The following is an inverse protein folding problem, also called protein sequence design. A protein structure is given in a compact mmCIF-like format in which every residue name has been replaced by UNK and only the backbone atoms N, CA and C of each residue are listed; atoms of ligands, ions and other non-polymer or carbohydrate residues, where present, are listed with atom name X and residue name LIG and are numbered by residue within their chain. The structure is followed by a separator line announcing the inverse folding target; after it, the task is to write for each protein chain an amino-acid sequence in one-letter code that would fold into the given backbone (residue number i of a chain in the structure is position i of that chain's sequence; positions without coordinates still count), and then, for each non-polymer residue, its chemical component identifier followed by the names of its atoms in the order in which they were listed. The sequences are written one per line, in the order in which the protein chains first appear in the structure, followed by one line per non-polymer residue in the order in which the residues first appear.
data_IF_491468937174
#
_entry.id   IF_491468937174
#
_cell.length_a   1.000
_cell.length_b   1.000
_cell.length_c   1.000
_cell.angle_alpha   90.00
_cell.angle_beta   90.00
_cell.angle_gamma   90.00
#
_symmetry.space_group_name_H-M   'P 1'
#
loop_
_entity.id
_entity.type
_entity.pdbx_description
1 polymer ?
#
# COMPACT_ATOMS: atom_id res chain seq x y z
N UNK A 1 66.36 36.33 14.58
CA UNK A 1 66.29 35.56 15.96
C UNK A 1 65.23 35.39 16.35
N UNK A 2 64.40 34.74 16.24
CA UNK A 2 63.44 33.92 17.15
C UNK A 2 62.64 33.02 16.00
N UNK A 3 62.97 32.07 15.22
CA UNK A 3 61.79 31.46 14.59
C UNK A 3 60.31 31.07 15.39
N UNK A 4 59.32 31.72 14.89
CA UNK A 4 57.84 31.78 15.18
C UNK A 4 57.31 30.31 14.83
N UNK A 5 57.17 29.44 15.54
CA UNK A 5 56.51 27.93 14.76
C UNK A 5 54.98 28.21 14.65
N UNK A 6 54.85 28.19 13.69
CA UNK A 6 53.19 27.64 13.32
C UNK A 6 52.92 26.51 13.86
N UNK A 7 52.26 26.33 14.61
CA UNK A 7 51.25 25.27 14.84
C UNK A 7 50.25 25.17 13.85
N UNK A 8 50.51 24.51 12.89
CA UNK A 8 49.27 24.23 12.36
C UNK A 8 48.20 23.17 12.93
N UNK A 9 46.85 24.10 13.10
CA UNK A 9 45.79 22.98 13.90
C UNK A 9 45.03 22.40 12.91
N UNK A 10 45.27 21.46 12.97
CA UNK A 10 44.65 20.51 11.57
C UNK A 10 43.31 20.33 12.24
N UNK A 11 42.28 21.06 12.38
CA UNK A 11 40.89 20.45 12.63
C UNK A 11 40.53 19.30 11.92
N UNK A 12 40.52 18.24 12.19
CA UNK A 12 39.92 16.68 11.91
C UNK A 12 38.82 17.05 11.70
N UNK A 13 38.01 17.13 10.72
CA UNK A 13 36.10 17.19 10.36
C UNK A 13 35.90 16.10 10.18
N UNK A 14 35.39 15.39 11.53
CA UNK A 14 34.45 14.18 11.81
C UNK A 14 33.61 14.39 11.25
N UNK A 15 33.64 13.55 9.88
CA UNK A 15 32.16 13.57 9.20
C UNK A 15 31.32 12.12 9.75
N UNK A 16 30.46 12.79 10.87
CA UNK A 16 29.49 12.24 11.42
C UNK A 16 28.46 11.51 9.68
N UNK A 17 28.74 9.90 9.60
CA UNK A 17 28.13 9.63 8.80
C UNK A 17 26.92 9.10 9.29
N UNK A 18 26.04 10.13 9.29
CA UNK A 18 24.30 9.88 9.76
C UNK A 18 23.72 8.71 8.86
N UNK A 19 23.57 7.40 9.42
CA UNK A 19 22.92 6.33 9.40
C UNK A 19 21.85 6.69 8.99
N UNK A 20 21.20 6.83 8.00
CA UNK A 20 20.16 7.18 7.30
C UNK A 20 19.08 5.59 7.42
N UNK A 21 18.66 5.60 8.49
CA UNK A 21 17.81 4.10 8.49
C UNK A 21 16.58 4.48 7.25
N UNK A 22 17.13 3.80 6.54
CA UNK A 22 16.05 3.37 5.09
C UNK A 22 14.80 2.64 5.81
N UNK A 23 13.95 2.66 5.46
CA UNK A 23 12.18 2.46 6.28
C UNK A 23 12.51 0.85 6.06
N UNK A 24 12.05 -0.01 6.97
CA UNK A 24 11.97 -1.12 6.49
C UNK A 24 11.17 -1.48 5.39
N UNK A 25 11.49 -1.82 4.39
CA UNK A 25 10.22 -2.08 3.19
C UNK A 25 9.82 -3.01 3.69
N UNK A 26 8.22 -2.96 3.88
CA UNK A 26 7.25 -3.94 3.73
C UNK A 26 7.42 -5.09 2.66
N UNK A 27 8.41 -6.25 3.42
CA UNK A 27 8.45 -7.44 1.71
C UNK A 27 6.95 -7.92 1.18
N UNK A 28 5.96 -7.63 2.11
CA UNK A 28 4.49 -7.91 1.86
C UNK A 28 3.85 -7.43 0.87
N UNK A 29 3.78 -8.25 -0.41
CA UNK A 29 3.14 -8.03 -1.70
C UNK A 29 1.79 -6.85 -1.57
N UNK A 30 0.86 -7.35 -0.75
CA UNK A 30 -0.33 -6.90 -0.04
C UNK A 30 0.00 -5.15 0.39
N UNK A 31 1.35 -5.33 1.33
CA UNK A 31 1.59 -3.51 1.59
C UNK A 31 2.18 -2.58 0.19
N UNK A 32 3.06 -3.48 -0.61
CA UNK A 32 3.64 -2.84 -1.49
C UNK A 32 2.26 -2.31 -2.46
N UNK A 33 1.26 -3.00 -2.87
CA UNK A 33 0.20 -2.59 -3.67
C UNK A 33 -0.45 -1.90 -2.92
N UNK A 34 -0.76 -2.15 -1.61
CA UNK A 34 -1.65 -0.93 -1.37
C UNK A 34 -1.45 0.02 -0.73
N UNK A 35 0.16 0.49 -0.97
CA UNK A 35 0.96 1.86 -0.38
C UNK A 35 0.76 2.49 -2.24
N UNK A 36 1.44 1.63 -2.90
CA UNK A 36 0.99 2.20 -4.16
C UNK A 36 -0.03 2.91 -4.68
N UNK A 37 -0.79 2.00 -4.88
CA UNK A 37 -2.52 2.64 -5.21
C UNK A 37 -3.15 3.55 -4.19
N UNK A 38 -2.72 3.18 -2.56
CA UNK A 38 -3.33 4.42 -1.47
C UNK A 38 -2.88 5.54 -2.01
N UNK A 39 -1.14 5.84 -2.52
CA UNK A 39 -0.21 6.70 -3.25
C UNK A 39 -1.06 7.54 -4.10
N UNK A 40 -1.29 6.66 -5.11
CA UNK A 40 -2.08 7.36 -6.15
C UNK A 40 -3.64 7.56 -5.97
N UNK A 41 -4.61 7.43 -5.48
CA UNK A 41 -5.86 7.90 -5.44
C UNK A 41 -5.78 8.76 -3.59
N UNK A 42 -4.73 8.58 -3.01
CA UNK A 42 -4.69 9.34 -2.38
C UNK A 42 -6.08 8.79 -0.92
N UNK A 43 -5.87 7.29 -0.83
CA UNK A 43 -6.63 6.75 0.03
C UNK A 43 -5.95 5.58 1.04
N UNK A 44 -6.53 5.60 1.67
CA UNK A 44 -5.92 4.75 2.89
C UNK A 44 -6.46 3.16 2.56
N UNK A 45 -5.90 2.22 1.51
CA UNK A 45 -6.59 1.23 0.90
C UNK A 45 -6.47 -0.14 2.02
N UNK A 46 -5.55 -0.02 2.62
CA UNK A 46 -5.58 -1.12 4.21
C UNK A 46 -6.66 -0.97 5.25
N UNK A 47 -6.81 0.30 5.59
CA UNK A 47 -7.87 0.50 6.68
C UNK A 47 -9.19 1.01 5.86
N UNK A 48 -9.43 0.91 4.40
CA UNK A 48 -10.85 1.04 3.57
C UNK A 48 -11.03 -0.31 3.69
N UNK A 49 -10.49 -1.51 2.98
CA UNK A 49 -10.09 -2.67 2.72
C UNK A 49 -10.60 -3.61 4.21
N UNK A 50 -9.96 -3.05 5.61
CA UNK A 50 -10.01 -3.59 6.75
C UNK A 50 -11.69 -3.66 7.21
N UNK A 51 -12.01 -2.56 6.86
CA UNK A 51 -13.26 -2.11 7.67
C UNK A 51 -14.64 -2.33 6.54
N UNK A 52 -14.46 -2.77 5.27
CA UNK A 52 -15.63 -2.87 4.22
C UNK A 52 -15.72 -4.35 3.58
N UNK A 53 -14.06 -4.91 3.57
CA UNK A 53 -14.31 -6.45 3.00
C UNK A 53 -13.41 -7.55 3.51
N UNK A 54 -13.00 -7.03 4.55
CA UNK A 54 -12.10 -8.51 5.28
C UNK A 54 -12.90 -9.07 6.24
N UNK A 55 -14.48 -9.02 6.16
CA UNK A 55 -15.37 -9.62 6.80
C UNK A 55 -15.52 -10.95 5.68
N UNK A 56 -15.49 -10.68 4.44
CA UNK A 56 -15.72 -11.93 3.43
C UNK A 56 -14.68 -12.08 2.75
N UNK A 57 -13.37 -10.99 2.78
CA UNK A 57 -12.58 -11.62 1.51
C UNK A 57 -10.99 -10.98 2.75
N UNK A 58 -10.84 -12.28 2.92
CA UNK A 58 -9.87 -12.43 4.65
C UNK A 58 -8.13 -12.11 3.29
N UNK A 59 -7.25 -11.93 4.80
CA UNK A 59 -6.04 -11.51 4.31
C UNK A 59 -5.57 -10.31 3.33
N UNK A 60 -6.50 -9.80 3.55
CA UNK A 60 -6.75 -8.39 2.40
C UNK A 60 -6.67 -9.04 0.94
N UNK A 61 -8.11 -9.41 0.30
CA UNK A 61 -8.02 -10.64 -0.77
C UNK A 61 -7.40 -11.88 -0.91
N UNK A 62 -6.10 -11.76 0.02
CA UNK A 62 -5.49 -12.97 -0.61
C UNK A 62 -5.68 -14.20 0.02
N UNK A 63 -7.25 -14.18 0.65
CA UNK A 63 -7.57 -16.13 1.09
C UNK A 63 -8.73 -16.22 0.92
N UNK A 64 -9.66 -16.98 0.49
CA UNK A 64 -10.72 -17.39 0.36
C UNK A 64 -11.71 -17.42 1.89
N UNK A 65 -12.55 -17.06 2.13
CA UNK A 65 -13.31 -16.92 3.21
C UNK A 65 -14.58 -17.35 2.83
N UNK A 66 -16.00 -16.09 3.61
CA UNK A 66 -17.17 -16.38 3.06
C UNK A 66 -16.84 -15.96 1.40
N UNK A 67 -16.28 -14.65 1.24
CA UNK A 67 -16.10 -14.72 -0.24
C UNK A 67 -14.89 -14.98 -0.91
N UNK A 68 -14.64 -15.27 -2.26
CA UNK A 68 -13.69 -15.43 -2.73
C UNK A 68 -12.28 -14.93 -2.34
N UNK A 69 -11.51 -16.13 -2.99
CA UNK A 69 -9.75 -14.98 -3.08
C UNK A 69 -9.96 -13.95 -4.01
N UNK A 70 -9.86 -13.11 -3.91
CA UNK A 70 -9.82 -11.79 -4.84
C UNK A 70 -8.30 -11.70 -5.78
N UNK A 71 -7.23 -12.39 -4.87
CA UNK A 71 -5.87 -12.43 -5.63
C UNK A 71 -5.55 -13.29 -6.88
N UNK A 72 -5.11 -12.81 -8.13
CA UNK A 72 -5.04 -13.38 -9.18
C UNK A 72 -6.19 -13.17 -9.86
N UNK A 73 -7.58 -12.49 -9.91
CA UNK A 73 -9.05 -12.46 -10.36
C UNK A 73 -8.43 -12.16 -12.01
N UNK A 74 -9.43 -12.58 -12.52
CA UNK A 74 -9.22 -12.39 -14.33
C UNK A 74 -10.40 -11.17 -14.42
N UNK A 75 -10.72 -10.54 -14.01
CA UNK A 75 -11.68 -9.44 -13.63
C UNK A 75 -10.88 -8.31 -14.26
N UNK A 76 -12.06 -7.58 -14.88
CA UNK A 76 -10.98 -6.35 -15.58
C UNK A 76 -11.39 -4.89 -14.29
N UNK A 77 -10.80 -4.16 -14.19
CA UNK A 77 -10.88 -2.76 -12.80
C UNK A 77 -11.81 -2.34 -13.12
N UNK A 78 -13.10 -2.37 -14.39
CA UNK A 78 -14.24 -2.18 -14.58
C UNK A 78 -15.12 -2.78 -14.02
N UNK A 79 -14.67 -4.43 -14.23
CA UNK A 79 -15.93 -5.13 -13.85
C UNK A 79 -15.56 -5.22 -12.12
N UNK A 80 -14.78 -5.01 -11.62
CA UNK A 80 -14.45 -4.93 -10.20
C UNK A 80 -15.10 -3.97 -9.57
N UNK A 81 -14.84 -2.75 -10.04
CA UNK A 81 -15.57 -1.47 -9.53
C UNK A 81 -16.95 -1.60 -9.76
N UNK A 82 -17.64 -2.12 -11.09
CA UNK A 82 -19.12 -2.39 -11.31
C UNK A 82 -19.78 -3.12 -9.94
N UNK A 83 -18.92 -4.64 -9.71
CA UNK A 83 -19.52 -5.47 -8.60
C UNK A 83 -19.40 -5.03 -7.54
N UNK A 84 -18.51 -4.05 -6.87
CA UNK A 84 -17.98 -3.26 -5.93
C UNK A 84 -19.36 -2.71 -5.59
N UNK A 85 -19.67 -1.38 -6.71
CA UNK A 85 -20.65 -0.42 -6.57
C UNK A 85 -21.89 -1.54 -6.57
N UNK A 86 -22.65 -2.76 -7.31
CA UNK A 86 -23.65 -3.06 -7.63
C UNK A 86 -23.76 -4.14 -6.48
N UNK A 87 -22.41 -4.84 -5.96
CA UNK A 87 -23.11 -6.10 -5.16
C UNK A 87 -23.28 -7.52 -6.62
N UNK A 88 -23.58 -8.34 -5.73
CA UNK A 88 -23.52 -9.51 -5.97
C UNK A 88 -23.73 -10.52 -4.60
N UNK A 89 -25.38 -10.70 -4.51
CA UNK A 89 -25.26 -11.76 -3.23
C UNK A 89 -24.79 -13.13 -3.27
N UNK A 90 -23.98 -13.54 -1.86
CA UNK A 90 -24.52 -12.31 -0.98
C UNK A 90 -23.11 -11.19 -0.53
N UNK A 91 -22.64 -11.12 -1.38
CA UNK A 91 -21.60 -9.41 -1.40
C UNK A 91 -23.14 -8.49 -1.42
N UNK A 92 -22.92 -7.09 -0.82
CA UNK A 92 -23.58 -6.21 -0.43
C UNK A 92 -22.94 -5.51 -1.73
N UNK A 93 -23.98 -4.53 -2.56
CA UNK A 93 -23.34 -3.15 -3.32
C UNK A 93 -22.63 -2.44 -2.43
N UNK A 94 -21.78 -1.50 -2.54
CA UNK A 94 -21.49 -0.23 -1.69
C UNK A 94 -21.15 1.26 -2.36
N UNK A 95 -22.50 1.08 -3.20
CA UNK A 95 -22.66 2.45 -3.98
C UNK A 95 -22.98 3.81 -2.93
N UNK A 96 -23.67 3.48 -2.15
CA UNK A 96 -23.76 4.64 -1.02
C UNK A 96 -22.92 4.56 0.00
N UNK A 97 -22.20 3.89 -0.09
CA UNK A 97 -21.00 3.92 1.13
C UNK A 97 -19.45 4.31 0.77
N UNK A 98 -19.04 3.99 -0.31
CA UNK A 98 -17.63 4.52 -0.91
C UNK A 98 -17.95 5.27 -2.15
N UNK A 99 -16.85 6.34 -2.19
CA UNK A 99 -16.65 7.44 -3.41
C UNK A 99 -16.26 6.56 -4.34
N UNK A 100 -16.45 7.40 -5.74
CA UNK A 100 -16.08 6.71 -6.80
C UNK A 100 -14.67 6.43 -7.02
N UNK A 101 -13.76 7.59 -6.22
CA UNK A 101 -12.28 7.75 -6.12
C UNK A 101 -11.65 5.91 -5.30
N UNK A 102 -12.84 6.05 -4.19
CA UNK A 102 -12.34 4.49 -3.47
C UNK A 102 -13.05 3.47 -3.94
N UNK A 103 -13.71 2.87 -4.77
CA UNK A 103 -13.73 2.31 -5.82
C UNK A 103 -12.90 2.00 -6.96
N UNK A 104 -12.53 2.69 -7.74
CA UNK A 104 -11.03 2.59 -8.22
C UNK A 104 -10.07 2.20 -7.56
N UNK A 105 -9.60 2.79 -6.45
CA UNK A 105 -8.37 2.17 -5.90
C UNK A 105 -8.90 1.03 -5.87
N UNK A 106 -10.28 0.78 -4.72
CA UNK A 106 -10.11 -0.79 -4.56
C UNK A 106 -9.60 -1.47 -5.37
N UNK A 107 -10.58 -1.87 -6.87
CA UNK A 107 -10.67 -2.59 -7.95
C UNK A 107 -9.11 -2.25 -8.14
N UNK A 108 -8.26 -1.69 -8.37
CA UNK A 108 -6.91 -1.39 -8.95
C UNK A 108 -6.08 -2.60 -7.96
N UNK A 109 -6.33 -2.05 -7.08
CA UNK A 109 -5.75 -2.86 -5.68
C UNK A 109 -5.57 -4.41 -6.44
N UNK A 110 -6.80 -4.64 -6.06
CA UNK A 110 -7.13 -6.14 -6.05
C UNK A 110 -6.87 -6.32 -7.45
N UNK A 111 -6.73 -5.91 -8.50
CA UNK A 111 -6.01 -6.07 -9.76
C UNK A 111 -4.58 -6.63 -9.68
N UNK A 112 -3.75 -5.70 -8.52
CA UNK A 112 -2.25 -5.66 -8.22
C UNK A 112 -2.27 -6.59 -7.43
N UNK A 113 -2.90 -7.25 -7.11
CA UNK A 113 -2.57 -8.57 -6.00
C UNK A 113 -1.89 -9.65 -6.37
N UNK A 114 -1.08 -10.48 -6.23
CA UNK A 114 -0.12 -11.48 -6.94
C UNK A 114 -1.42 -12.51 -7.00
N UNK A 115 -1.13 -13.59 -8.04
CA UNK A 115 -1.88 -14.69 -8.38
C UNK A 115 -1.49 -16.38 -6.76
N UNK A 116 -0.61 -16.02 -6.85
CA UNK A 116 0.32 -17.40 -5.67
C UNK A 116 -0.71 -17.50 -4.56
#
# INVERSE_FOLDING_TARGET
MRALRNREIVCALAFIAGLVSAPATANDPVDAAAAAVGEKYQVNIKKLFATKCSWCHQGYGMKQADGPKLAGTQKTIEQLAKQIIEGKSPMPGFRNQLSEKEVQALAEYIKTLPAN
#
